data_IF_960905215763
#
_entry.id   IF_960905215763
#
_cell.length_a   1.000
_cell.length_b   1.000
_cell.length_c   1.000
_cell.angle_alpha   90.00
_cell.angle_beta   90.00
_cell.angle_gamma   90.00
#
_symmetry.space_group_name_H-M   'P 1'
#
loop_
_entity.id
_entity.type
_entity.pdbx_description
1 polymer ?
#
# COMPACT_ATOMS: atom_id res chain seq x y z
N UNK A 1 3.61 -3.44 23.51
CA UNK A 1 3.61 -2.77 22.42
C UNK A 1 2.92 -3.68 21.24
N UNK A 2 2.13 -3.13 20.39
CA UNK A 2 1.00 -3.84 19.59
C UNK A 2 0.86 -2.99 18.34
N UNK A 3 1.24 -4.09 16.66
CA UNK A 3 1.42 -3.31 16.10
C UNK A 3 -0.12 -3.14 15.26
N UNK A 4 -0.42 -2.61 15.07
CA UNK A 4 -1.77 -2.62 13.93
C UNK A 4 -1.88 -2.55 12.79
N UNK A 5 -1.86 -3.29 11.56
CA UNK A 5 -1.53 -2.82 10.30
C UNK A 5 -2.80 -2.67 9.45
N UNK A 6 -3.48 -1.49 8.66
CA UNK A 6 -4.63 -1.41 8.00
C UNK A 6 -4.62 -2.60 6.91
N UNK A 7 -5.89 -2.82 6.71
CA UNK A 7 -5.49 -3.56 5.55
C UNK A 7 -6.15 -3.13 3.92
N UNK A 8 -6.26 -1.70 4.12
CA UNK A 8 -5.97 -0.95 2.85
C UNK A 8 -5.03 0.34 3.03
N UNK A 9 -5.16 0.48 1.56
CA UNK A 9 -3.90 1.59 1.60
C UNK A 9 -4.53 2.34 -0.21
N UNK A 10 -4.28 3.25 -0.18
CA UNK A 10 -4.88 4.77 -1.50
C UNK A 10 -3.52 4.16 -2.29
N UNK A 11 -4.00 4.42 -3.25
CA UNK A 11 -3.36 3.93 -4.69
C UNK A 11 -3.08 5.27 -5.37
N UNK A 12 -2.48 6.11 -5.62
CA UNK A 12 -2.70 7.09 -6.55
C UNK A 12 -1.76 6.57 -8.45
N UNK A 13 -2.80 6.72 -9.45
CA UNK A 13 -2.54 6.89 -10.91
C UNK A 13 -1.71 8.06 -10.71
N UNK A 14 -0.31 7.76 -10.96
CA UNK A 14 0.73 8.88 -11.43
C UNK A 14 0.17 9.53 -12.67
N UNK A 15 -0.60 9.06 -13.57
CA UNK A 15 -0.76 10.01 -14.85
C UNK A 15 -2.34 10.48 -14.93
N UNK A 16 -3.15 10.27 -14.16
CA UNK A 16 -4.35 10.45 -14.04
C UNK A 16 -4.99 11.38 -12.88
N UNK A 17 -3.69 11.44 -11.53
CA UNK A 17 -3.89 12.28 -10.35
C UNK A 17 -4.60 11.69 -9.15
N UNK A 18 -5.59 10.11 -10.04
CA UNK A 18 -6.80 9.62 -9.22
C UNK A 18 -6.71 8.67 -8.23
N UNK A 19 -6.82 8.74 -7.20
CA UNK A 19 -6.59 8.01 -6.15
C UNK A 19 -7.69 7.07 -5.59
N UNK A 20 -7.12 5.65 -5.84
CA UNK A 20 -8.51 4.86 -5.22
C UNK A 20 -7.81 3.65 -4.17
N UNK A 21 -8.67 3.15 -3.35
CA UNK A 21 -8.34 2.42 -2.43
C UNK A 21 -8.14 0.97 -2.72
N UNK A 22 -7.62 0.20 -2.05
CA UNK A 22 -7.29 -1.01 -2.38
C UNK A 22 -7.00 -1.82 -1.13
N UNK A 23 -7.59 -2.91 -1.54
CA UNK A 23 -6.63 -4.04 -0.38
C UNK A 23 -5.50 -4.25 -0.22
N UNK A 24 -5.05 -4.47 0.86
CA UNK A 24 -3.15 -5.16 1.21
C UNK A 24 -3.66 -6.17 1.90
N UNK A 25 -2.90 -6.82 0.87
CA UNK A 25 -1.94 -8.56 1.53
C UNK A 25 -0.33 -9.03 1.74
N UNK A 26 -0.20 -9.24 2.48
CA UNK A 26 1.59 -10.00 2.13
C UNK A 26 1.91 -8.47 2.62
N UNK A 27 1.90 -7.53 3.21
CA UNK A 27 2.52 -6.58 3.14
C UNK A 27 3.97 -6.33 4.50
N UNK A 28 5.20 -5.76 3.96
CA UNK A 28 6.25 -5.83 4.09
C UNK A 28 6.60 -4.62 4.15
N UNK A 29 7.05 -3.80 5.28
CA UNK A 29 7.13 -2.25 5.64
C UNK A 29 8.42 -1.58 5.10
N UNK A 30 7.98 -0.94 4.42
CA UNK A 30 9.80 -0.92 3.77
C UNK A 30 9.92 -1.64 2.64
N UNK A 31 9.54 -2.78 1.84
CA UNK A 31 9.77 -3.53 1.54
C UNK A 31 8.63 -3.64 0.03
N UNK A 32 7.60 -4.25 0.08
CA UNK A 32 6.54 -4.49 -0.77
C UNK A 32 5.19 -4.84 0.12
N UNK A 33 4.36 -4.82 -0.99
CA UNK A 33 2.97 -5.02 -0.66
C UNK A 33 1.75 -6.11 -1.77
N UNK A 34 1.09 -6.38 -2.18
CA UNK A 34 0.23 -6.82 -2.70
C UNK A 34 -0.75 -5.67 -2.55
N UNK A 35 -1.42 -5.10 -3.71
CA UNK A 35 -2.65 -3.97 -3.49
C UNK A 35 -3.72 -4.75 -4.48
N UNK A 36 -4.89 -4.76 -4.32
CA UNK A 36 -5.79 -5.74 -4.87
C UNK A 36 -6.74 -4.42 -5.21
N UNK A 37 -7.46 -4.26 -5.97
CA UNK A 37 -8.53 -3.32 -7.15
C UNK A 37 -9.31 -4.06 -7.70
N UNK A 38 -10.50 -4.21 -7.24
CA UNK A 38 -11.43 -5.79 -7.52
C UNK A 38 -10.84 -6.91 -7.63
N UNK A 39 -10.73 -7.49 -8.60
CA UNK A 39 -10.15 -8.52 -9.12
C UNK A 39 -8.46 -8.19 -9.48
N UNK A 40 -7.96 -7.06 -9.37
CA UNK A 40 -6.50 -6.89 -10.21
C UNK A 40 -5.31 -6.66 -9.55
N UNK A 41 -4.70 -7.50 -9.45
CA UNK A 41 -3.38 -7.48 -7.96
C UNK A 41 -2.58 -6.89 -9.01
N UNK A 42 -1.91 -5.74 -7.82
CA UNK A 42 -0.74 -5.03 -8.24
C UNK A 42 0.36 -5.00 -7.45
N UNK A 43 1.71 -5.29 -7.71
CA UNK A 43 2.65 -5.73 -6.52
C UNK A 43 2.99 -4.36 -6.29
N UNK A 44 3.34 -3.61 -5.09
CA UNK A 44 4.18 -2.18 -4.99
C UNK A 44 5.15 -2.30 -3.93
N UNK A 45 6.21 -1.71 -4.89
CA UNK A 45 7.42 -1.99 -4.25
C UNK A 45 8.04 -0.69 -3.84
N UNK A 46 8.67 -0.58 -2.62
CA UNK A 46 9.45 0.64 -2.03
C UNK A 46 10.42 1.05 -3.04
N UNK A 47 10.59 2.12 -2.94
CA UNK A 47 12.15 2.82 -3.60
C UNK A 47 12.62 3.64 -3.38
N UNK A 48 12.65 3.76 -1.65
CA UNK A 48 13.23 4.04 -0.61
C UNK A 48 12.62 5.39 -0.19
N UNK A 49 12.12 6.12 -0.68
CA UNK A 49 10.49 7.17 -0.47
C UNK A 49 8.97 6.66 -0.44
N UNK A 50 8.66 6.18 -1.43
CA UNK A 50 6.87 5.22 -1.99
C UNK A 50 7.36 4.32 -2.08
N UNK A 51 6.00 3.36 -2.09
CA UNK A 51 5.65 2.45 -2.59
C UNK A 51 5.83 2.58 -4.24
N UNK A 52 5.77 1.96 -5.28
CA UNK A 52 5.68 2.04 -7.31
C UNK A 52 5.23 0.67 -6.94
N UNK A 53 4.05 0.48 -8.00
CA UNK A 53 3.91 -0.24 -9.09
C UNK A 53 2.96 -0.07 -10.09
N UNK A 54 3.16 -1.03 -11.16
CA UNK A 54 2.82 -0.88 -12.32
C UNK A 54 1.58 -1.88 -13.05
N UNK A 55 0.28 -1.85 -13.12
CA UNK A 55 -0.14 -2.63 -13.99
C UNK A 55 -1.19 -1.63 -15.25
N UNK A 56 -1.21 -2.64 -15.99
CA UNK A 56 -2.45 -2.29 -17.02
C UNK A 56 -1.29 -1.36 -17.94
N UNK A 57 -0.21 -0.68 -17.94
CA UNK A 57 0.25 0.34 -18.38
C UNK A 57 0.32 1.50 -17.58
N UNK A 58 0.15 1.05 -16.36
CA UNK A 58 -0.07 2.20 -15.23
C UNK A 58 0.77 2.35 -14.26
N UNK A 59 0.97 3.51 -13.56
CA UNK A 59 2.18 3.62 -12.83
C UNK A 59 1.13 4.02 -11.79
N UNK A 60 1.24 3.47 -10.35
CA UNK A 60 0.59 3.53 -9.36
C UNK A 60 1.76 3.84 -8.07
N UNK A 61 1.32 5.04 -7.03
CA UNK A 61 2.55 5.05 -6.04
C UNK A 61 1.08 5.11 -4.60
N UNK A 62 1.78 4.51 -3.51
CA UNK A 62 1.01 4.80 -2.30
C UNK A 62 1.82 4.89 -1.36
N UNK A 63 1.60 5.34 -0.19
CA UNK A 63 2.14 5.74 1.04
C UNK A 63 2.33 4.40 1.56
N UNK A 64 1.60 3.08 1.68
CA UNK A 64 1.15 2.01 2.51
C UNK A 64 0.19 2.17 3.02
N UNK A 65 -0.50 0.81 3.67
CA UNK A 65 -1.05 0.88 4.51
C UNK A 65 -0.85 1.41 5.85
N UNK A 66 -1.75 2.07 6.52
CA UNK A 66 -1.79 2.92 7.67
C UNK A 66 -1.00 1.49 8.71
N UNK A 67 -0.11 1.86 9.49
CA UNK A 67 0.17 1.01 10.49
C UNK A 67 0.61 2.21 12.07
N UNK A 68 -0.13 1.39 12.74
CA UNK A 68 -0.13 1.74 14.47
C UNK A 68 0.28 0.91 15.20
N UNK A 69 0.84 1.96 15.81
CA UNK A 69 1.80 1.11 17.10
C UNK A 69 1.17 1.22 18.43
N UNK A 70 0.69 0.64 19.33
CA UNK A 70 0.24 0.36 20.25
C UNK A 70 0.29 0.01 21.53
N UNK A 71 1.05 0.92 22.43
CA UNK A 71 1.67 0.85 23.79
C UNK A 71 0.63 0.08 24.63
N UNK A 72 1.13 -1.16 25.11
CA UNK A 72 -0.12 -1.09 26.11
C UNK A 72 0.64 -1.83 27.45
N UNK A 73 -0.05 -1.61 28.48
CA UNK A 73 -0.27 -1.45 29.61
C UNK A 73 -0.10 -0.57 30.30
N UNK A 74 0.69 -0.31 30.84
CA UNK A 74 0.31 0.81 31.47
C UNK A 74 1.39 1.34 32.29
#
# INVERSE_FOLDING_TARGET
MRTIIDNKAMLTNTRSDVSVESEVDNFREGKSFDAFIATNKIKMNWNGRIYVGNAHGMEFTSEGPKVRYIKEGR
#
